data_IF_908291401396
#
_entry.id   IF_908291401396
#
_cell.length_a   1.000
_cell.length_b   1.000
_cell.length_c   1.000
_cell.angle_alpha   90.00
_cell.angle_beta   90.00
_cell.angle_gamma   90.00
#
_symmetry.space_group_name_H-M   'P 1'
#
loop_
_entity.id
_entity.type
_entity.pdbx_description
1 polymer ?
#
# COMPACT_ATOMS: atom_id res chain seq x y z
N UNK A 1 38.52 -21.87 9.71
CA UNK A 1 38.36 -21.31 11.23
C UNK A 1 37.22 -19.96 11.43
N UNK A 2 35.93 -20.97 11.98
CA UNK A 2 34.94 -20.31 12.15
C UNK A 2 34.42 -19.87 13.56
N UNK A 3 35.13 -18.98 14.19
CA UNK A 3 34.71 -18.52 15.93
C UNK A 3 35.44 -17.34 16.66
N UNK A 4 34.85 -16.21 15.04
CA UNK A 4 35.09 -14.83 15.53
C UNK A 4 34.19 -13.73 15.47
N UNK A 5 32.97 -14.11 14.93
CA UNK A 5 31.93 -13.63 14.85
C UNK A 5 30.79 -13.17 15.78
N UNK A 6 30.80 -14.05 16.78
CA UNK A 6 30.06 -14.18 18.12
C UNK A 6 29.76 -13.08 19.25
N UNK A 7 31.06 -12.48 19.42
CA UNK A 7 31.63 -11.76 20.46
C UNK A 7 31.31 -10.14 20.28
N UNK A 8 30.94 -9.77 18.85
CA UNK A 8 30.44 -8.14 18.68
C UNK A 8 29.37 -7.93 18.85
N UNK A 9 28.48 -8.77 19.18
CA UNK A 9 26.77 -8.66 19.08
C UNK A 9 26.24 -8.69 20.78
N UNK A 10 27.18 -8.46 21.47
CA UNK A 10 26.88 -8.68 23.18
C UNK A 10 27.35 -7.20 23.96
N UNK A 11 27.66 -6.13 22.86
CA UNK A 11 28.45 -5.31 24.25
C UNK A 11 27.49 -3.61 23.51
N UNK A 12 26.58 -3.82 22.62
CA UNK A 12 26.02 -2.88 22.44
C UNK A 12 24.58 -2.85 23.35
N UNK A 13 24.27 -3.63 24.02
CA UNK A 13 23.10 -3.65 24.40
C UNK A 13 23.22 -3.34 25.66
N UNK A 14 24.64 -2.81 26.39
CA UNK A 14 24.25 -2.30 27.69
C UNK A 14 24.54 -0.76 27.58
N UNK A 15 24.64 0.15 26.94
CA UNK A 15 24.74 1.18 26.80
C UNK A 15 23.66 2.36 27.28
N UNK A 16 22.40 1.29 27.65
CA UNK A 16 20.61 2.60 27.75
C UNK A 16 20.58 2.10 29.31
N UNK A 17 21.21 2.28 29.89
CA UNK A 17 20.54 2.76 31.33
C UNK A 17 21.60 4.10 31.93
N UNK A 18 21.00 5.11 31.94
CA UNK A 18 21.24 5.88 33.07
C UNK A 18 21.55 7.52 32.69
N UNK A 19 20.87 8.49 32.49
CA UNK A 19 21.29 9.78 33.42
C UNK A 19 19.39 10.34 33.04
N UNK A 20 19.03 10.76 34.31
CA UNK A 20 19.35 11.41 35.29
C UNK A 20 18.68 12.93 35.23
N UNK A 21 17.82 13.32 35.63
CA UNK A 21 17.25 14.71 36.43
C UNK A 21 17.11 15.80 36.29
N UNK A 22 16.72 16.33 35.96
CA UNK A 22 16.53 17.92 36.44
C UNK A 22 15.15 18.37 36.74
N UNK A 23 14.90 19.50 37.62
CA UNK A 23 13.39 19.61 38.19
C UNK A 23 12.72 20.55 37.87
N UNK A 24 11.27 20.55 38.17
CA UNK A 24 10.23 21.02 38.89
C UNK A 24 9.89 22.71 38.94
N UNK A 25 9.48 23.25 38.16
CA UNK A 25 8.88 25.06 38.63
C UNK A 25 7.61 25.21 37.74
N UNK A 26 6.80 25.20 38.84
CA UNK A 26 5.28 25.48 38.43
C UNK A 26 5.57 27.21 38.91
N UNK A 27 4.93 28.34 38.71
CA UNK A 27 3.73 28.91 39.52
C UNK A 27 2.45 28.68 39.03
N UNK A 28 1.16 27.96 39.17
CA UNK A 28 -0.02 28.95 40.75
C UNK A 28 -0.79 29.98 39.85
N UNK A 29 -2.12 29.46 39.97
CA UNK A 29 -3.02 30.39 40.42
C UNK A 29 -4.47 29.49 40.34
N UNK A 30 -5.15 28.76 41.40
CA UNK A 30 -5.71 29.38 42.49
C UNK A 30 -7.06 29.11 42.28
N UNK A 31 -7.98 28.54 42.42
CA UNK A 31 -9.07 28.29 43.57
C UNK A 31 -9.76 27.22 43.21
N UNK A 32 -9.44 26.45 44.97
CA UNK A 32 -10.77 25.44 45.69
C UNK A 32 -11.43 26.31 46.27
N UNK A 33 -12.99 25.55 46.79
CA UNK A 33 -13.15 24.79 47.58
C UNK A 33 -14.08 23.34 47.05
N UNK A 34 -13.73 22.29 47.48
CA UNK A 34 -13.84 21.40 48.22
C UNK A 34 -15.32 20.87 48.97
N UNK A 35 -15.74 19.39 48.72
CA UNK A 35 -16.65 19.20 49.84
C UNK A 35 -17.69 17.99 48.71
N UNK A 36 -17.51 16.92 49.10
CA UNK A 36 -17.14 15.67 49.91
C UNK A 36 -18.30 14.24 49.21
N UNK A 37 -17.68 13.19 49.62
CA UNK A 37 -17.69 11.98 49.38
C UNK A 37 -19.36 11.26 49.13
N UNK A 38 -19.08 10.19 47.47
CA UNK A 38 -19.45 9.06 48.51
C UNK A 38 -19.52 8.15 47.00
N UNK A 39 -19.02 7.15 46.96
CA UNK A 39 -19.21 6.24 45.84
C UNK A 39 -20.72 5.35 46.08
N UNK A 40 -21.66 5.30 45.19
CA UNK A 40 -21.68 3.99 45.07
C UNK A 40 -21.72 4.11 43.15
N UNK A 41 -21.54 2.62 42.79
CA UNK A 41 -21.59 1.99 41.68
C UNK A 41 -22.78 2.26 40.92
N UNK A 42 -22.80 2.71 39.27
CA UNK A 42 -23.66 2.79 38.17
C UNK A 42 -22.70 1.95 37.02
N UNK A 43 -22.99 0.52 37.63
CA UNK A 43 -22.04 -0.13 36.57
C UNK A 43 -22.89 0.01 35.12
N UNK A 44 -22.55 -0.42 33.91
CA UNK A 44 -23.74 -1.19 32.81
C UNK A 44 -24.05 0.22 32.18
N UNK A 45 -23.03 0.47 31.30
CA UNK A 45 -23.32 0.59 29.71
C UNK A 45 -22.27 0.37 28.88
N UNK A 46 -21.34 -0.74 29.35
CA UNK A 46 -20.72 -1.85 27.88
C UNK A 46 -21.70 -1.99 26.96
N UNK A 47 -21.65 -0.75 26.29
CA UNK A 47 -22.79 -1.09 24.74
C UNK A 47 -22.15 -2.15 24.10
N UNK A 48 -21.82 -3.05 24.13
CA UNK A 48 -21.17 -4.18 23.02
C UNK A 48 -20.27 -3.79 22.45
N UNK A 49 -18.92 -3.34 22.30
CA UNK A 49 -17.82 -4.27 21.65
C UNK A 49 -18.34 -5.34 21.51
N UNK A 50 -18.89 -5.78 20.11
CA UNK A 50 -19.53 -7.43 19.22
C UNK A 50 -18.22 -7.88 18.88
N UNK A 51 -17.61 -8.68 19.72
CA UNK A 51 -16.94 -10.36 20.18
C UNK A 51 -16.60 -10.21 18.97
N UNK A 52 -15.33 -10.21 18.32
CA UNK A 52 -14.47 -10.57 16.85
C UNK A 52 -15.26 -11.80 16.98
N UNK A 53 -15.67 -11.56 15.91
CA UNK A 53 -16.89 -12.83 14.69
C UNK A 53 -15.59 -13.81 14.60
N UNK A 54 -15.59 -14.81 14.68
CA UNK A 54 -14.92 -16.56 14.52
C UNK A 54 -14.13 -15.73 13.30
N UNK A 55 -13.04 -16.05 12.84
CA UNK A 55 -12.25 -15.99 11.62
C UNK A 55 -12.85 -15.74 10.11
N UNK A 56 -13.96 -15.56 10.38
CA UNK A 56 -14.43 -15.79 8.81
C UNK A 56 -13.59 -15.79 7.55
N UNK A 57 -12.90 -16.70 6.44
CA UNK A 57 -11.88 -16.58 5.61
C UNK A 57 -12.52 -15.13 4.68
N UNK A 58 -12.07 -14.14 4.16
CA UNK A 58 -11.82 -13.09 3.53
C UNK A 58 -12.57 -13.36 2.28
N UNK A 59 -14.09 -12.80 1.97
CA UNK A 59 -13.96 -12.87 0.95
C UNK A 59 -13.33 -12.34 -0.66
N UNK A 60 -13.79 -13.33 -1.68
CA UNK A 60 -12.67 -12.48 -3.08
C UNK A 60 -12.65 -11.20 -3.20
N UNK A 61 -14.00 -10.53 -2.96
CA UNK A 61 -14.20 -9.35 -3.08
C UNK A 61 -13.13 -8.49 -2.15
N UNK A 62 -13.59 -8.83 -0.99
CA UNK A 62 -13.01 -8.55 0.29
C UNK A 62 -11.17 -8.31 -0.07
N UNK A 63 -10.75 -9.41 -0.34
CA UNK A 63 -9.42 -9.34 -0.87
C UNK A 63 -8.84 -8.85 -1.63
N UNK A 64 -9.66 -8.43 -2.78
CA UNK A 64 -9.52 -8.08 -4.00
C UNK A 64 -8.93 -6.41 -3.65
N UNK A 65 -10.17 -5.64 -3.18
CA UNK A 65 -10.50 -4.33 -2.50
C UNK A 65 -9.25 -4.12 -1.44
N UNK A 66 -8.62 -5.18 -0.49
CA UNK A 66 -7.81 -5.13 0.14
C UNK A 66 -6.25 -4.52 -0.69
N UNK A 67 -5.91 -5.76 -1.60
CA UNK A 67 -4.74 -5.98 -2.57
C UNK A 67 -4.46 -4.76 -3.18
N UNK A 68 -5.65 -3.71 -4.02
CA UNK A 68 -5.81 -2.86 -4.86
C UNK A 68 -5.41 -1.77 -4.07
N UNK A 69 -6.17 -1.38 -2.60
CA UNK A 69 -5.52 -0.48 -2.06
C UNK A 69 -4.11 -0.59 -1.51
N UNK A 70 -3.46 -1.36 -1.18
CA UNK A 70 -2.17 -1.67 -0.53
C UNK A 70 -1.02 -2.01 -2.03
N UNK A 71 -1.56 -2.35 -2.89
CA UNK A 71 -0.20 -2.65 -3.61
C UNK A 71 -0.64 -1.38 -5.11
N UNK A 72 -2.14 -1.12 -5.23
CA UNK A 72 -2.42 -1.27 -6.59
C UNK A 72 -1.86 0.28 -7.09
N UNK A 73 -1.36 1.38 -6.10
CA UNK A 73 -0.86 2.49 -6.78
C UNK A 73 0.68 2.56 -7.14
N UNK A 74 1.40 1.24 -6.58
CA UNK A 74 2.85 1.22 -6.30
C UNK A 74 2.39 0.41 -8.08
N UNK A 75 2.17 -1.28 -8.12
CA UNK A 75 2.02 -1.32 -9.45
C UNK A 75 1.25 -0.74 -10.33
N UNK A 76 1.17 0.46 -10.32
CA UNK A 76 0.81 1.59 -11.36
C UNK A 76 2.01 1.77 -11.76
N UNK A 77 2.46 2.36 -10.83
CA UNK A 77 3.73 3.37 -11.12
C UNK A 77 4.63 2.47 -11.77
N UNK A 78 5.01 1.10 -11.49
CA UNK A 78 5.92 0.38 -12.39
C UNK A 78 5.52 -0.36 -13.64
N UNK A 79 3.41 -0.11 -13.76
CA UNK A 79 3.51 -0.48 -14.84
C UNK A 79 3.34 0.18 -15.77
N UNK A 80 3.33 1.73 -16.08
CA UNK A 80 3.16 2.24 -16.82
C UNK A 80 5.02 2.76 -16.91
N UNK A 81 5.80 2.61 -16.48
CA UNK A 81 7.11 2.79 -16.50
C UNK A 81 7.85 1.46 -17.36
N UNK A 82 7.07 0.56 -17.14
CA UNK A 82 7.35 -0.90 -17.92
C UNK A 82 6.48 -0.43 -19.47
N UNK A 83 5.34 0.13 -19.97
CA UNK A 83 4.70 0.53 -20.82
C UNK A 83 5.48 1.69 -21.36
N UNK A 84 6.28 2.60 -20.60
CA UNK A 84 7.04 3.41 -21.54
C UNK A 84 8.16 3.59 -21.91
N UNK A 85 8.96 1.77 -21.28
CA UNK A 85 10.32 1.44 -22.09
C UNK A 85 9.91 0.62 -23.47
N UNK A 86 8.61 0.28 -23.80
CA UNK A 86 8.66 -0.55 -25.36
C UNK A 86 7.67 0.67 -26.35
N UNK A 87 7.79 1.87 -25.84
CA UNK A 87 6.98 2.94 -26.76
C UNK A 87 8.51 3.51 -27.45
N UNK A 88 8.50 3.83 -29.02
CA UNK A 88 9.58 4.80 -29.59
C UNK A 88 10.05 5.84 -28.67
N UNK A 89 9.30 6.90 -28.08
CA UNK A 89 9.09 8.17 -27.50
C UNK A 89 8.44 8.06 -26.14
N UNK A 90 9.44 7.14 -25.04
CA UNK A 90 8.85 7.08 -23.60
C UNK A 90 8.44 8.32 -22.76
N UNK A 91 8.97 9.34 -23.33
CA UNK A 91 8.57 10.71 -22.25
C UNK A 91 7.29 11.19 -23.45
N UNK A 92 6.96 10.88 -24.70
CA UNK A 92 5.51 11.02 -25.00
C UNK A 92 4.31 10.56 -24.09
N UNK A 93 4.79 9.07 -23.75
CA UNK A 93 3.45 8.21 -23.06
C UNK A 93 2.34 8.91 -22.85
N UNK A 94 1.12 8.73 -23.31
CA UNK A 94 -0.05 9.42 -22.67
C UNK A 94 -0.98 8.40 -22.01
N UNK A 95 -0.98 8.50 -21.18
CA UNK A 95 -1.84 6.97 -20.16
C UNK A 95 -3.50 7.46 -19.75
N UNK A 96 -4.13 6.85 -19.89
CA UNK A 96 -5.67 6.97 -19.70
C UNK A 96 -6.35 5.83 -19.16
N UNK A 97 -7.30 5.47 -18.00
CA UNK A 97 -8.03 4.41 -17.75
C UNK A 97 -7.33 3.52 -17.27
N UNK A 98 -6.05 3.63 -16.40
CA UNK A 98 -4.93 3.14 -15.61
C UNK A 98 -5.40 3.02 -14.27
N UNK A 99 -5.99 1.71 -14.04
CA UNK A 99 -6.33 0.54 -12.88
C UNK A 99 -5.60 -0.55 -12.63
N UNK A 100 -5.46 -0.83 -11.57
CA UNK A 100 -5.08 -1.83 -10.76
C UNK A 100 -5.65 -2.63 -10.44
N UNK A 101 -6.48 -3.90 -10.86
CA UNK A 101 -7.07 -4.67 -10.57
C UNK A 101 -6.23 -6.62 -9.93
N UNK A 102 -6.63 -6.88 -9.12
CA UNK A 102 -6.49 -7.75 -8.16
C UNK A 102 -7.43 -9.34 -9.21
N UNK A 103 -6.49 -9.78 -9.31
CA UNK A 103 -7.20 -11.63 -10.00
C UNK A 103 -6.41 -12.53 -8.92
N UNK A 104 -7.24 -13.66 -8.46
CA UNK A 104 -6.58 -15.03 -7.95
C UNK A 104 -5.30 -15.74 -9.11
N UNK A 105 -5.36 -15.69 -9.99
CA UNK A 105 -4.62 -16.10 -10.49
C UNK A 105 -3.24 -15.23 -11.16
N UNK A 106 -3.40 -14.01 -11.05
CA UNK A 106 -2.13 -13.21 -11.58
C UNK A 106 -1.76 -12.74 -10.79
N UNK A 107 -2.23 -12.06 -9.33
CA UNK A 107 -2.19 -11.42 -8.60
C UNK A 107 -2.75 -9.93 -9.09
N UNK A 108 -2.19 -8.77 -8.77
CA UNK A 108 -2.67 -7.23 -9.09
C UNK A 108 -1.87 -7.24 -10.01
N UNK A 109 -2.58 -7.28 -11.25
CA UNK A 109 -2.68 -6.63 -12.61
C UNK A 109 -3.01 -5.09 -12.64
N UNK A 110 -2.18 -4.43 -13.89
CA UNK A 110 -2.52 -3.11 -14.15
C UNK A 110 -2.81 -3.39 -15.98
N UNK A 111 -4.27 -2.49 -15.74
CA UNK A 111 -4.85 -2.57 -16.85
C UNK A 111 -5.30 -0.98 -17.30
N UNK A 112 -4.94 -0.61 -18.64
CA UNK A 112 -5.05 0.82 -19.54
C UNK A 112 -4.95 1.07 -20.69
N UNK A 113 -4.69 2.11 -21.07
CA UNK A 113 -4.69 2.76 -22.09
C UNK A 113 -3.29 3.47 -22.25
N UNK A 114 -2.96 3.49 -23.49
CA UNK A 114 -1.87 3.99 -23.35
C UNK A 114 -1.65 4.33 -25.08
N UNK A 115 -1.28 5.92 -25.26
CA UNK A 115 -0.71 6.60 -26.74
C UNK A 115 0.39 6.95 -26.79
N UNK A 116 1.33 6.66 -27.68
CA UNK A 116 2.54 7.34 -28.09
C UNK A 116 2.80 7.83 -29.64
N UNK A 117 3.90 8.28 -29.26
CA UNK A 117 4.88 9.24 -30.91
C UNK A 117 4.83 7.16 -31.87
N UNK A 118 4.89 8.05 -32.75
CA UNK A 118 5.27 6.67 -33.74
C UNK A 118 7.12 7.61 -34.11
N UNK A 119 7.47 6.25 -35.19
CA UNK A 119 8.22 6.90 -36.39
C UNK A 119 8.81 8.48 -36.49
N UNK A 120 7.28 8.67 -36.83
CA UNK A 120 7.22 10.34 -38.10
C UNK A 120 6.86 11.35 -37.26
N UNK A 121 6.87 11.07 -35.69
CA UNK A 121 6.68 12.25 -34.33
C UNK A 121 4.99 12.34 -33.94
N UNK A 122 4.03 11.45 -34.77
CA UNK A 122 2.54 11.45 -34.66
C UNK A 122 2.28 10.92 -33.73
N UNK A 123 1.20 10.98 -32.66
CA UNK A 123 0.41 10.29 -32.39
C UNK A 123 -1.05 9.22 -32.96
N UNK A 124 -0.61 8.18 -33.16
CA UNK A 124 -1.83 7.25 -33.76
C UNK A 124 -3.15 6.47 -32.65
N UNK A 125 -3.21 7.16 -31.79
CA UNK A 125 -3.97 6.49 -30.64
C UNK A 125 -3.98 6.17 -29.76
N UNK A 126 -4.82 5.75 -28.40
CA UNK A 126 -4.73 5.03 -27.38
C UNK A 126 -4.91 3.50 -27.63
N UNK A 127 -3.57 2.73 -27.36
CA UNK A 127 -4.15 0.98 -27.46
C UNK A 127 -4.09 0.63 -26.11
N UNK A 128 -4.85 -0.28 -25.91
CA UNK A 128 -5.02 -1.25 -24.55
C UNK A 128 -3.62 -1.44 -24.36
N UNK A 129 -2.91 -1.74 -22.77
CA UNK A 129 -1.75 -2.42 -21.78
C UNK A 129 -2.39 -3.34 -20.99
N UNK A 130 -2.43 -4.61 -20.78
CA UNK A 130 -2.18 -5.14 -19.38
C UNK A 130 -0.98 -5.52 -19.09
N UNK A 131 -0.40 -5.09 -17.54
CA UNK A 131 1.24 -5.10 -16.89
C UNK A 131 1.23 -5.74 -15.82
N UNK A 132 1.82 -6.92 -15.37
CA UNK A 132 1.91 -7.00 -14.36
C UNK A 132 3.15 -6.16 -13.41
N UNK A 133 3.50 -5.19 -14.05
CA UNK A 133 4.63 -4.57 -13.33
C UNK A 133 5.78 -4.56 -13.81
N UNK A 134 6.00 -6.06 -14.15
CA UNK A 134 7.86 -5.74 -14.62
C UNK A 134 7.77 -6.38 -16.12
N UNK A 135 6.40 -6.87 -16.61
CA UNK A 135 6.30 -7.18 -18.56
C UNK A 135 5.19 -6.29 -18.86
N UNK A 136 4.90 -6.01 -19.88
CA UNK A 136 3.94 -5.43 -20.57
C UNK A 136 2.89 -5.74 -21.73
N UNK A 137 2.04 -6.29 -21.80
CA UNK A 137 1.15 -6.81 -23.15
C UNK A 137 0.61 -6.04 -23.55
N UNK A 138 0.99 -5.30 -24.86
CA UNK A 138 0.64 -4.19 -25.36
C UNK A 138 -0.19 -4.70 -26.59
N UNK A 139 -1.42 -4.19 -26.95
CA UNK A 139 -2.33 -4.19 -28.19
C UNK A 139 -1.42 -3.70 -29.41
N UNK A 140 -1.47 -4.59 -30.51
CA UNK A 140 -1.07 -4.32 -31.84
C UNK A 140 0.52 -4.78 -31.58
N UNK A 141 1.11 -4.89 -30.53
CA UNK A 141 2.69 -5.77 -30.55
C UNK A 141 2.81 -7.15 -30.27
N UNK A 142 1.14 -7.57 -28.83
CA UNK A 142 1.29 -8.44 -29.07
C UNK A 142 -0.36 -9.16 -28.70
N UNK A 143 -0.66 -10.46 -28.84
CA UNK A 143 -2.27 -10.75 -28.36
C UNK A 143 -3.25 -10.52 -27.19
N UNK A 144 -3.42 -9.24 -27.29
CA UNK A 144 -3.70 -8.62 -26.06
C UNK A 144 -5.48 -9.56 -25.28
N UNK A 145 -5.76 -9.77 -26.67
CA UNK A 145 -7.20 -10.09 -26.09
C UNK A 145 -7.71 -10.76 -24.67
N UNK A 146 -7.02 -12.25 -24.81
CA UNK A 146 -7.49 -13.04 -23.43
C UNK A 146 -6.94 -12.30 -22.12
N UNK A 147 -5.68 -11.79 -22.33
CA UNK A 147 -5.30 -10.73 -20.95
C UNK A 147 -6.08 -10.14 -20.78
N UNK A 148 -6.73 -9.33 -21.53
CA UNK A 148 -7.70 -8.23 -20.77
C UNK A 148 -8.81 -8.96 -20.48
N UNK A 149 -9.50 -9.66 -21.21
CA UNK A 149 -10.78 -10.29 -20.84
C UNK A 149 -10.78 -11.42 -19.59
N UNK A 150 -9.21 -11.75 -19.24
CA UNK A 150 -9.41 -12.57 -17.79
C UNK A 150 -9.03 -11.47 -16.85
N UNK A 151 -7.88 -10.51 -17.20
CA UNK A 151 -7.57 -10.12 -15.97
C UNK A 151 -7.84 -8.26 -15.87
N UNK A 152 -9.02 -7.78 -17.08
CA UNK A 152 -9.20 -6.44 -16.82
C UNK A 152 -10.65 -6.35 -16.67
N UNK A 153 -11.41 -6.78 -17.12
CA UNK A 153 -13.16 -7.41 -17.34
C UNK A 153 -13.26 -7.52 -15.92
#
# INVERSE_FOLDING_TARGET
>A
MKRVGVLLVVLVVLAWIGSGLVPRSEPADASTPAVVAEAPQKQAQQAEVSKPEPERPLTVAEKKAQHEKWFGAEMIVAAERAVRAELKDPDAAQFKEVRANYTEEFGVVVCGRVNGKNELGGYTGFRRFVSGGKSVILEGRDNIADAWARACL
#
